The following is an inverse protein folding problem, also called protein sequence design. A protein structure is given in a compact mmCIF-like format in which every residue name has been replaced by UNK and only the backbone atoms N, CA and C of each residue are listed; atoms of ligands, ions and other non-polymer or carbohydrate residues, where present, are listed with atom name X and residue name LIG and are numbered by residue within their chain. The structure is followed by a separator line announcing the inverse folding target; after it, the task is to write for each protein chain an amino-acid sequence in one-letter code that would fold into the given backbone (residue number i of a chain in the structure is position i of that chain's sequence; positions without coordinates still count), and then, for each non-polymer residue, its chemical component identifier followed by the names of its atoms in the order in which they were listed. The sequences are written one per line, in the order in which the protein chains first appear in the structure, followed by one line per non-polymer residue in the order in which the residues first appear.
data_IF_837962998522
#
_entry.id   IF_837962998522
#
_cell.length_a   1.000
_cell.length_b   1.000
_cell.length_c   1.000
_cell.angle_alpha   90.00
_cell.angle_beta   90.00
_cell.angle_gamma   90.00
#
_symmetry.space_group_name_H-M   'P 1'
#
loop_
_entity.id
_entity.type
_entity.pdbx_description
1 polymer ?
#
# COMPACT_ATOMS: atom_id res chain seq x y z
N UNK A 1 -20.34 -37.63 -28.22
CA UNK A 1 -19.43 -36.74 -27.46
C UNK A 1 -20.38 -35.36 -27.03
N UNK A 2 -21.30 -34.95 -26.22
CA UNK A 2 -21.68 -33.45 -25.97
C UNK A 2 -20.76 -32.61 -25.03
N UNK A 3 -19.69 -32.85 -25.03
CA UNK A 3 -18.87 -32.20 -24.11
C UNK A 3 -18.43 -31.08 -23.86
N UNK A 4 -19.46 -30.19 -24.33
CA UNK A 4 -19.51 -28.61 -23.93
C UNK A 4 -20.12 -28.23 -23.02
N UNK A 5 -19.66 -27.06 -22.13
CA UNK A 5 -20.35 -26.26 -20.78
C UNK A 5 -21.56 -25.72 -21.37
N UNK A 6 -22.39 -25.70 -20.75
CA UNK A 6 -23.17 -24.97 -20.49
C UNK A 6 -23.41 -23.92 -20.57
N UNK A 7 -24.32 -22.84 -20.99
CA UNK A 7 -24.29 -21.55 -20.89
C UNK A 7 -24.50 -21.06 -19.84
N UNK A 8 -25.28 -22.17 -18.59
CA UNK A 8 -24.92 -21.70 -17.02
C UNK A 8 -23.75 -21.97 -16.61
N UNK A 9 -22.84 -22.66 -16.93
CA UNK A 9 -21.51 -23.12 -16.55
C UNK A 9 -20.38 -22.21 -17.16
N UNK A 10 -20.66 -21.72 -18.71
CA UNK A 10 -19.95 -20.34 -19.29
C UNK A 10 -20.05 -19.38 -18.35
N UNK A 11 -21.45 -18.56 -17.99
CA UNK A 11 -21.89 -17.71 -17.30
C UNK A 11 -21.24 -17.71 -15.80
N UNK A 12 -21.15 -18.75 -15.00
CA UNK A 12 -20.42 -18.83 -13.80
C UNK A 12 -18.93 -19.00 -14.11
N UNK A 13 -18.48 -19.91 -14.93
CA UNK A 13 -16.90 -19.76 -15.15
C UNK A 13 -16.54 -17.86 -15.52
N UNK A 14 -17.27 -16.95 -16.01
CA UNK A 14 -17.14 -15.40 -16.30
C UNK A 14 -17.24 -15.00 -15.01
N UNK A 15 -17.87 -14.86 -14.44
CA UNK A 15 -18.16 -14.39 -13.11
C UNK A 15 -17.19 -14.63 -11.61
N UNK A 16 -16.76 -16.15 -12.44
CA UNK A 16 -15.46 -16.46 -11.27
C UNK A 16 -14.18 -16.34 -11.79
N UNK A 17 -14.11 -16.07 -13.33
CA UNK A 17 -12.97 -15.46 -13.72
C UNK A 17 -12.75 -13.93 -13.26
N UNK A 18 -13.60 -13.20 -13.25
CA UNK A 18 -14.12 -11.71 -13.15
C UNK A 18 -13.63 -11.26 -11.34
N UNK A 19 -13.99 -12.22 -10.45
CA UNK A 19 -13.85 -12.04 -9.42
C UNK A 19 -12.58 -12.47 -8.77
N UNK A 20 -11.73 -13.17 -9.13
CA UNK A 20 -10.36 -13.75 -9.50
C UNK A 20 -8.85 -12.72 -9.65
N UNK A 21 -9.85 -11.96 -10.96
CA UNK A 21 -8.58 -11.12 -11.59
C UNK A 21 -8.98 -9.54 -10.73
N UNK A 22 -10.21 -9.10 -9.68
CA UNK A 22 -10.66 -8.07 -8.92
C UNK A 22 -9.81 -8.33 -7.51
N UNK A 23 -9.27 -10.00 -7.12
CA UNK A 23 -9.03 -10.20 -6.21
C UNK A 23 -7.69 -9.82 -6.34
N UNK A 24 -6.86 -10.48 -7.51
CA UNK A 24 -5.44 -10.22 -7.65
C UNK A 24 -4.72 -8.86 -7.67
N UNK A 25 -6.25 -7.80 -8.32
CA UNK A 25 -5.45 -6.55 -8.61
C UNK A 25 -5.40 -5.86 -7.34
N UNK A 26 -6.76 -6.41 -6.55
CA UNK A 26 -6.19 -5.53 -4.76
C UNK A 26 -4.98 -6.72 -4.27
N UNK A 27 -4.74 -7.77 -4.49
CA UNK A 27 -3.59 -7.80 -3.60
C UNK A 27 -2.15 -7.44 -4.40
N UNK A 28 -2.45 -6.90 -5.71
CA UNK A 28 -1.17 -6.41 -6.02
C UNK A 28 -1.23 -4.65 -5.77
N UNK A 29 -2.21 -4.29 -5.26
CA UNK A 29 -2.50 -2.68 -4.91
C UNK A 29 -1.67 -2.68 -3.84
N UNK A 30 -2.22 -3.78 -2.70
CA UNK A 30 -1.32 -3.71 -1.66
C UNK A 30 -0.18 -3.69 -1.55
N UNK A 31 0.88 -5.05 -2.41
CA UNK A 31 2.00 -5.30 -2.37
C UNK A 31 2.72 -3.97 -2.81
N UNK A 32 2.02 -3.27 -3.84
CA UNK A 32 2.82 -2.27 -4.33
C UNK A 32 2.91 -1.19 -3.75
N UNK A 33 1.53 -0.52 -2.55
CA UNK A 33 1.60 0.24 -1.82
C UNK A 33 2.69 0.36 -0.45
N UNK A 34 2.85 -1.08 -0.26
CA UNK A 34 3.86 -1.56 1.00
C UNK A 34 5.27 -1.23 0.55
N UNK A 35 5.52 -1.69 -0.55
CA UNK A 35 6.89 -1.74 -0.76
C UNK A 35 6.93 -0.13 -1.41
N UNK A 36 6.48 1.04 -1.74
CA UNK A 36 6.14 2.35 -1.50
C UNK A 36 6.19 2.62 -0.16
N UNK A 37 5.41 2.39 0.39
CA UNK A 37 5.76 2.75 1.95
C UNK A 37 7.16 2.91 2.95
N UNK A 38 7.36 1.49 2.44
CA UNK A 38 9.07 1.12 2.77
C UNK A 38 10.00 1.58 2.86
N UNK A 39 10.04 1.92 1.11
CA UNK A 39 11.35 2.81 0.65
C UNK A 39 11.52 3.98 0.91
N UNK A 40 10.16 4.82 1.35
CA UNK A 40 10.04 6.07 2.02
C UNK A 40 10.35 6.20 3.69
N UNK A 41 9.55 5.31 4.34
CA UNK A 41 10.07 5.27 5.59
C UNK A 41 11.29 4.87 5.88
N UNK A 42 12.15 3.87 4.86
CA UNK A 42 13.98 3.61 5.37
C UNK A 42 14.38 5.51 5.00
N UNK A 43 13.94 5.81 3.42
CA UNK A 43 14.79 7.03 3.28
C UNK A 43 14.48 8.14 4.28
N UNK A 44 13.54 8.62 4.79
CA UNK A 44 12.89 9.32 5.88
C UNK A 44 13.82 9.25 7.11
N UNK A 45 13.66 8.18 6.81
CA UNK A 45 14.84 7.72 8.93
C UNK A 45 16.37 7.76 8.72
N UNK A 46 16.69 7.13 7.55
CA UNK A 46 17.84 7.98 7.07
C UNK A 46 18.16 9.30 6.73
N UNK A 47 17.39 10.31 6.84
CA UNK A 47 17.36 11.98 6.52
C UNK A 47 17.23 12.67 7.89
N UNK A 48 16.60 12.15 8.70
CA UNK A 48 16.61 12.28 9.95
C UNK A 48 17.70 11.92 10.91
N UNK A 49 18.54 10.54 10.40
CA UNK A 49 19.59 10.61 11.35
C UNK A 49 20.84 10.98 10.61
N UNK A 50 20.79 11.71 9.68
CA UNK A 50 21.98 12.31 8.60
C UNK A 50 21.40 14.08 9.14
N UNK A 51 20.37 14.14 9.00
CA UNK A 51 19.83 15.96 8.94
C UNK A 51 19.13 16.32 10.09
N UNK A 52 18.66 15.75 11.05
CA UNK A 52 17.80 15.88 12.21
C UNK A 52 18.23 17.21 12.83
N UNK A 53 19.43 16.85 13.51
CA UNK A 53 19.72 18.17 13.86
C UNK A 53 20.18 19.57 13.12
N UNK A 54 19.67 19.84 12.36
CA UNK A 54 19.65 20.54 11.42
C UNK A 54 18.03 21.60 11.68
N UNK A 55 17.12 20.73 11.77
CA UNK A 55 15.83 21.23 11.99
C UNK A 55 15.42 21.52 12.93
N UNK A 56 14.13 22.10 13.01
CA UNK A 56 13.58 22.50 14.19
C UNK A 56 13.87 21.16 15.21
N UNK A 57 13.20 20.97 16.41
CA UNK A 57 12.63 19.74 16.83
C UNK A 57 11.05 19.09 16.62
N UNK A 58 10.30 20.51 16.36
CA UNK A 58 8.69 20.55 16.02
C UNK A 58 8.72 19.58 14.96
N UNK A 59 9.79 19.71 13.44
CA UNK A 59 9.52 19.19 12.40
C UNK A 59 10.28 18.13 12.60
N UNK A 60 10.94 17.88 13.35
CA UNK A 60 11.83 16.47 13.39
C UNK A 60 10.67 15.30 14.18
N UNK A 61 10.08 16.17 15.30
CA UNK A 61 8.97 15.21 15.85
C UNK A 61 7.37 14.76 14.84
N UNK A 62 7.44 16.07 13.67
CA UNK A 62 6.14 15.74 13.10
C UNK A 62 6.91 14.79 11.35
N UNK A 63 8.20 14.37 11.32
CA UNK A 63 8.48 13.72 10.45
C UNK A 63 8.39 12.27 11.01
N UNK A 64 9.17 12.39 12.43
CA UNK A 64 9.15 10.95 13.77
C UNK A 64 7.60 10.44 13.57
N UNK A 65 6.79 11.10 13.71
CA UNK A 65 5.11 10.66 13.93
C UNK A 65 4.62 10.29 12.55
N UNK A 66 4.96 11.19 11.18
CA UNK A 66 4.20 10.63 10.06
C UNK A 66 4.96 8.90 9.93
N UNK A 67 6.55 9.04 10.20
CA UNK A 67 7.16 7.50 9.79
C UNK A 67 6.20 6.82 10.60
N UNK A 68 6.04 6.77 12.10
CA UNK A 68 5.67 5.81 12.69
C UNK A 68 4.05 5.53 12.10
N UNK A 69 3.37 6.57 11.82
CA UNK A 69 1.83 6.35 11.22
C UNK A 69 1.98 5.66 9.79
N UNK A 70 2.91 5.73 8.99
CA UNK A 70 3.13 4.94 8.05
C UNK A 70 3.85 3.22 7.90
N UNK A 71 4.48 3.27 9.07
CA UNK A 71 4.42 2.17 9.35
C UNK A 71 3.60 1.60 10.01
N UNK A 72 2.35 1.88 10.66
CA UNK A 72 1.52 0.74 11.43
C UNK A 72 0.42 0.78 10.04
N UNK A 73 0.45 1.75 9.53
CA UNK A 73 -0.64 1.76 8.06
C UNK A 73 0.28 0.62 7.35
N UNK A 74 1.08 0.57 7.24
CA UNK A 74 1.57 -0.92 6.10
C UNK A 74 1.75 -2.12 6.93
N UNK A 75 1.72 -2.37 8.24
CA UNK A 75 0.89 -2.93 8.88
C UNK A 75 -0.23 -4.26 8.55
N UNK A 76 -1.14 -3.17 8.04
CA UNK A 76 -2.61 -3.51 7.68
C UNK A 76 -2.86 -3.97 6.46
N UNK A 77 -3.68 -4.23 5.76
CA UNK A 77 -4.17 -4.57 4.37
C UNK A 77 -5.21 -4.08 3.62
N UNK A 78 -5.20 -2.02 4.21
CA UNK A 78 -5.64 -1.46 3.65
C UNK A 78 -4.81 -0.30 2.40
N UNK A 79 -4.62 -0.49 1.05
CA UNK A 79 -3.86 -0.11 0.56
C UNK A 79 -4.57 1.25 0.05
N UNK A 80 -5.54 1.98 0.42
CA UNK A 80 -5.95 3.48 0.08
C UNK A 80 -5.38 4.10 1.45
N UNK A 81 -5.73 3.26 2.57
CA UNK A 81 -4.69 4.10 3.64
C UNK A 81 -3.25 4.28 3.77
N UNK A 82 -2.43 3.26 3.06
CA UNK A 82 -0.80 2.98 2.85
C UNK A 82 -0.48 4.04 2.01
N UNK A 83 -1.46 3.99 0.87
CA UNK A 83 -1.40 5.15 0.02
C UNK A 83 -1.60 6.46 0.27
N UNK A 84 -2.56 6.80 1.10
CA UNK A 84 -2.81 8.58 2.55
C UNK A 84 -2.02 8.77 3.20
N UNK A 85 -1.15 7.60 3.78
CA UNK A 85 0.28 8.09 4.19
C UNK A 85 1.21 8.24 4.14
N UNK A 86 1.60 7.21 2.86
CA UNK A 86 2.81 7.50 2.11
C UNK A 86 2.85 9.15 1.57
N UNK A 87 1.52 9.41 1.22
CA UNK A 87 1.31 10.97 0.79
C UNK A 87 1.84 12.14 2.11
N UNK A 88 1.11 11.86 2.99
CA UNK A 88 1.42 12.51 4.00
C UNK A 88 2.81 12.76 4.53
N UNK A 89 3.73 11.46 4.61
CA UNK A 89 4.74 11.67 4.95
C UNK A 89 5.77 12.57 3.90
N UNK A 90 5.52 12.05 2.68
CA UNK A 90 5.56 12.59 1.09
C UNK A 90 5.71 14.47 1.50
N UNK A 91 4.41 14.54 2.02
CA UNK A 91 4.50 16.37 1.70
C UNK A 91 4.91 16.92 3.39
N UNK A 92 5.28 16.34 4.38
CA UNK A 92 5.87 16.09 5.48
C UNK A 92 7.14 17.08 5.58
#
# INVERSE_FOLDING_TARGET
ASGGLSDADIEKMVKDAEANAEADKKRRALVEARNQAEALVHSSEKSLKEYGEKVSEADRTAIADAIAALKTAAEGDDATEIEAKTQALAET
#
